data_IF_534147588481
#
_entry.id   IF_534147588481
#
_cell.length_a   1.000
_cell.length_b   1.000
_cell.length_c   1.000
_cell.angle_alpha   90.00
_cell.angle_beta   90.00
_cell.angle_gamma   90.00
#
_symmetry.space_group_name_H-M   'P 1'
#
loop_
_entity.id
_entity.type
_entity.pdbx_description
1 polymer ?
#
# COMPACT_ATOMS: atom_id res chain seq x y z
N UNK A 1 -25.45 2.44 -21.32
CA UNK A 1 -24.33 2.04 -21.53
C UNK A 1 -22.99 2.39 -19.56
N UNK A 2 -21.92 2.18 -19.25
CA UNK A 2 -21.77 1.98 -17.92
C UNK A 2 -21.68 3.90 -17.98
N UNK A 3 -21.39 4.72 -18.86
CA UNK A 3 -21.41 5.96 -19.04
C UNK A 3 -22.66 6.55 -18.70
N UNK A 4 -23.48 6.19 -19.49
CA UNK A 4 -25.14 6.53 -19.07
C UNK A 4 -25.17 6.51 -17.70
N UNK A 5 -25.63 5.39 -17.19
CA UNK A 5 -25.62 4.98 -16.10
C UNK A 5 -24.87 5.88 -14.52
N UNK A 6 -24.09 6.64 -15.14
CA UNK A 6 -22.85 7.78 -14.17
C UNK A 6 -23.77 8.89 -14.23
N UNK A 7 -23.96 9.16 -15.45
CA UNK A 7 -24.97 11.02 -15.49
C UNK A 7 -26.11 10.51 -15.39
N UNK A 8 -26.64 9.52 -15.46
CA UNK A 8 -28.02 9.59 -15.02
C UNK A 8 -29.10 10.30 -14.02
N UNK A 9 -28.11 10.45 -12.61
CA UNK A 9 -28.38 11.47 -11.30
C UNK A 9 -27.27 12.67 -11.54
N UNK A 10 -26.91 13.32 -12.61
CA UNK A 10 -26.20 14.15 -12.41
C UNK A 10 -24.73 14.62 -11.48
N UNK A 11 -24.96 13.09 -10.64
CA UNK A 11 -23.47 13.13 -9.55
C UNK A 11 -21.96 12.79 -9.74
N UNK A 12 -21.79 12.39 -11.26
CA UNK A 12 -20.87 12.10 -11.23
C UNK A 12 -20.25 13.35 -12.33
N UNK A 13 -19.71 13.51 -12.96
CA UNK A 13 -18.59 14.59 -14.00
C UNK A 13 -17.61 13.82 -14.11
N UNK A 14 -17.34 13.85 -15.11
CA UNK A 14 -16.01 12.93 -16.09
C UNK A 14 -14.98 14.22 -16.02
N UNK A 15 -13.50 13.31 -15.25
CA UNK A 15 -12.82 14.78 -16.33
C UNK A 15 -12.30 14.47 -17.38
N UNK A 16 -11.21 15.51 -18.00
CA UNK A 16 -10.74 15.66 -19.32
C UNK A 16 -9.91 14.57 -19.53
N UNK A 17 -9.92 14.08 -20.62
CA UNK A 17 -9.55 12.30 -21.15
C UNK A 17 -10.24 11.14 -20.40
N UNK A 18 -11.40 11.55 -19.83
CA UNK A 18 -12.14 10.21 -19.66
C UNK A 18 -13.00 10.15 -20.37
N UNK A 19 -13.11 8.82 -20.78
CA UNK A 19 -12.66 7.88 -20.95
C UNK A 19 -11.46 7.39 -21.44
N UNK A 20 -10.15 7.03 -20.98
CA UNK A 20 -9.01 6.81 -21.55
C UNK A 20 -8.99 5.29 -21.88
N UNK A 21 -8.52 5.25 -23.25
CA UNK A 21 -7.82 3.91 -24.02
C UNK A 21 -6.84 3.38 -23.53
N UNK A 22 -6.43 2.72 -22.93
CA UNK A 22 -4.83 1.83 -22.69
C UNK A 22 -4.35 1.24 -24.02
N UNK A 23 -5.25 0.86 -24.74
CA UNK A 23 -5.10 0.00 -25.75
C UNK A 23 -4.32 -1.21 -25.98
N UNK A 24 -4.09 -2.06 -24.79
CA UNK A 24 -3.77 -3.14 -24.54
C UNK A 24 -2.59 -2.92 -24.00
N UNK A 25 -1.89 -1.90 -23.48
CA UNK A 25 -0.49 -1.61 -23.04
C UNK A 25 -1.06 -1.24 -21.64
N UNK A 26 0.09 -2.35 -20.90
CA UNK A 26 0.18 -1.67 -19.38
C UNK A 26 0.76 -0.95 -18.61
N UNK A 27 1.71 -0.37 -19.78
CA UNK A 27 2.72 1.06 -18.81
C UNK A 27 1.98 1.91 -19.65
N UNK A 28 1.15 2.44 -20.25
CA UNK A 28 0.42 3.40 -20.04
C UNK A 28 -1.02 3.22 -19.85
N UNK A 29 -1.37 2.42 -18.96
CA UNK A 29 -2.46 2.20 -17.86
C UNK A 29 -1.81 2.61 -16.70
N UNK A 30 -0.62 2.38 -15.83
CA UNK A 30 0.32 2.94 -15.54
C UNK A 30 0.50 4.53 -15.16
N UNK A 31 1.01 5.26 -16.43
CA UNK A 31 1.37 6.39 -16.26
C UNK A 31 -0.51 7.30 -16.74
N UNK A 32 -1.42 6.67 -16.98
CA UNK A 32 -2.76 7.14 -17.33
C UNK A 32 -2.94 7.14 -15.90
N UNK A 33 -3.08 6.31 -14.79
CA UNK A 33 -3.24 6.77 -13.41
C UNK A 33 -2.97 7.35 -12.43
N UNK A 34 -1.23 7.46 -12.98
CA UNK A 34 -0.53 8.52 -12.46
C UNK A 34 -1.16 9.57 -12.88
N UNK A 35 -1.26 9.74 -13.83
CA UNK A 35 -1.90 11.20 -14.57
C UNK A 35 -3.03 11.76 -13.93
N UNK A 36 -4.47 11.02 -13.60
CA UNK A 36 -5.34 11.04 -13.46
C UNK A 36 -5.42 11.35 -11.74
N UNK A 37 -4.52 10.77 -11.44
CA UNK A 37 -4.34 11.01 -10.13
C UNK A 37 -3.43 11.76 -9.46
N UNK A 38 -3.21 13.02 -10.49
CA UNK A 38 -2.69 14.17 -10.41
C UNK A 38 -3.75 15.40 -10.33
N UNK A 39 -5.19 14.93 -10.85
CA UNK A 39 -5.76 15.72 -10.82
C UNK A 39 -6.82 16.32 -9.64
N UNK A 40 -7.97 17.09 -9.66
CA UNK A 40 -9.08 16.96 -8.40
C UNK A 40 -10.10 15.89 -8.49
N UNK A 41 -9.88 14.66 -7.82
CA UNK A 41 -10.93 14.10 -8.62
C UNK A 41 -11.04 13.30 -7.13
N UNK A 42 -12.27 12.43 -6.95
CA UNK A 42 -13.14 11.91 -6.06
C UNK A 42 -12.39 10.08 -5.86
N UNK A 43 -12.77 9.79 -7.64
CA UNK A 43 -12.34 8.40 -7.63
C UNK A 43 -11.89 8.12 -9.17
N UNK A 44 -11.44 6.84 -9.11
CA UNK A 44 -10.97 6.74 -10.30
C UNK A 44 -11.16 4.95 -10.42
N UNK A 45 -12.19 4.77 -11.53
CA UNK A 45 -12.75 3.83 -11.70
C UNK A 45 -12.50 3.24 -13.25
N UNK A 46 -11.84 2.09 -13.19
CA UNK A 46 -10.70 1.83 -14.30
C UNK A 46 -12.09 0.22 -14.73
N UNK A 47 -12.31 0.50 -16.08
CA UNK A 47 -13.75 -0.54 -16.26
C UNK A 47 -12.79 -1.92 -16.58
N UNK A 48 -11.58 -2.11 -16.66
CA UNK A 48 -10.87 -3.71 -16.80
C UNK A 48 -10.04 -3.41 -16.10
N UNK A 49 -9.95 -5.21 -15.43
CA UNK A 49 -8.68 -4.87 -14.33
C UNK A 49 -7.02 -4.75 -14.52
N UNK A 50 -6.74 -4.32 -15.99
CA UNK A 50 -5.60 -4.49 -16.08
C UNK A 50 -4.90 -3.29 -15.57
N UNK A 51 -5.49 -2.61 -14.96
CA UNK A 51 -5.15 -1.39 -14.01
C UNK A 51 -4.78 -2.20 -12.78
N UNK A 52 -5.30 -3.34 -12.24
CA UNK A 52 -4.42 -3.84 -11.14
C UNK A 52 -3.68 -4.97 -11.33
N UNK A 53 -3.58 -5.57 -12.51
CA UNK A 53 -2.85 -6.52 -12.98
C UNK A 53 -1.37 -5.70 -13.73
N UNK A 54 -1.12 -4.24 -13.69
CA UNK A 54 0.48 -3.78 -13.88
C UNK A 54 0.83 -3.67 -12.92
N UNK A 55 1.90 -4.17 -12.59
CA UNK A 55 2.64 -4.34 -11.49
C UNK A 55 2.71 -3.59 -10.46
N UNK A 56 2.51 -2.15 -10.94
CA UNK A 56 3.05 -0.72 -9.94
C UNK A 56 1.31 -0.46 -9.52
N UNK A 57 0.05 -1.35 -9.40
CA UNK A 57 -0.50 -0.79 -8.63
C UNK A 57 -0.35 -0.49 -6.89
N UNK A 58 -0.11 -1.29 -6.02
CA UNK A 58 0.93 -0.95 -5.04
C UNK A 58 1.39 0.54 -5.04
N UNK A 59 2.38 0.28 -5.47
CA UNK A 59 2.93 1.79 -5.26
C UNK A 59 2.09 2.74 -5.94
N UNK A 60 1.40 2.71 -7.27
CA UNK A 60 0.42 3.78 -7.18
C UNK A 60 -0.59 4.25 -6.17
N UNK A 61 -1.07 3.22 -5.54
CA UNK A 61 -1.67 3.44 -3.99
C UNK A 61 -1.02 4.22 -2.78
N UNK A 62 0.06 3.42 -2.72
CA UNK A 62 0.91 4.66 -1.79
C UNK A 62 1.38 5.53 -2.16
N UNK A 63 1.33 5.72 -3.02
CA UNK A 63 2.22 6.85 -3.35
C UNK A 63 0.92 8.31 -3.63
N UNK A 64 -0.52 8.13 -3.50
CA UNK A 64 -1.55 8.63 -3.88
C UNK A 64 -2.29 8.40 -2.28
N UNK A 65 -2.09 7.66 -1.29
CA UNK A 65 -3.12 7.53 -0.25
C UNK A 65 -3.39 8.29 0.54
N UNK A 66 -2.51 9.51 0.47
CA UNK A 66 -2.88 11.04 1.16
C UNK A 66 -3.61 11.66 0.58
N UNK A 67 -4.45 11.12 -0.67
CA UNK A 67 -5.50 12.04 -1.47
C UNK A 67 -6.78 11.62 -1.41
N UNK A 68 -6.82 10.35 -0.76
CA UNK A 68 -8.23 9.43 -0.38
C UNK A 68 -8.97 9.65 -1.44
N UNK A 69 -8.03 8.99 -2.70
CA UNK A 69 -9.18 8.56 -3.66
C UNK A 69 -9.78 7.71 -4.11
N UNK A 70 -11.07 7.26 -4.49
CA UNK A 70 -11.94 6.12 -3.90
C UNK A 70 -11.66 5.40 -5.39
N UNK A 71 -11.15 3.84 -5.01
CA UNK A 71 -10.76 3.34 -6.15
C UNK A 71 -11.16 1.86 -6.67
N UNK A 72 -12.35 1.58 -7.70
CA UNK A 72 -13.57 0.79 -7.96
C UNK A 72 -13.14 -0.07 -9.19
N UNK A 73 -12.42 -0.85 -9.05
CA UNK A 73 -11.89 -1.69 -10.56
C UNK A 73 -12.80 -2.69 -10.78
N UNK A 74 -12.82 -2.75 -12.25
CA UNK A 74 -13.56 -3.66 -13.31
C UNK A 74 -12.78 -5.35 -12.92
N UNK A 75 -13.35 -6.55 -13.08
CA UNK A 75 -13.20 -7.93 -12.50
C UNK A 75 -12.72 -8.16 -11.38
N UNK A 76 -12.83 -9.55 -10.70
CA UNK A 76 -12.70 -9.87 -9.09
C UNK A 76 -11.70 -10.75 -9.39
N UNK A 77 -10.58 -11.08 -10.04
CA UNK A 77 -9.24 -11.91 -10.37
C UNK A 77 -9.10 -12.03 -9.04
N UNK A 78 -8.39 -13.44 -8.63
CA UNK A 78 -7.63 -13.24 -7.14
C UNK A 78 -6.51 -12.57 -6.62
N UNK A 79 -6.00 -12.13 -7.44
CA UNK A 79 -4.99 -10.89 -7.36
C UNK A 79 -6.01 -9.73 -6.87
N UNK A 80 -7.06 -9.07 -7.35
CA UNK A 80 -7.64 -7.86 -7.00
C UNK A 80 -8.48 -8.51 -6.08
N UNK A 81 -8.85 -9.57 -5.50
CA UNK A 81 -9.22 -10.26 -4.20
C UNK A 81 -8.48 -9.80 -2.99
N UNK A 82 -7.32 -10.16 -3.10
CA UNK A 82 -6.18 -10.01 -2.27
C UNK A 82 -5.89 -8.52 -1.95
N UNK A 83 -5.80 -7.65 -3.36
CA UNK A 83 -5.37 -6.15 -2.99
C UNK A 83 -6.80 -5.32 -2.60
N UNK A 84 -8.14 -5.87 -2.55
CA UNK A 84 -9.19 -5.40 -2.03
C UNK A 84 -9.07 -5.75 -0.25
N UNK A 85 -8.37 -7.01 -0.12
CA UNK A 85 -8.17 -7.35 1.47
C UNK A 85 -7.47 -6.24 2.48
N UNK A 86 -6.83 -6.55 1.38
CA UNK A 86 -5.28 -5.62 2.04
C UNK A 86 -5.38 -3.70 1.68
N UNK A 87 -6.73 -3.69 1.61
CA UNK A 87 -7.40 -2.15 0.95
C UNK A 87 -6.44 -1.51 -0.05
N UNK A 88 -6.23 -1.56 -1.19
CA UNK A 88 -5.61 -0.88 -2.15
C UNK A 88 -6.75 -0.89 -3.23
N UNK A 89 -7.74 -1.29 -2.71
CA UNK A 89 -9.16 -0.73 -3.60
C UNK A 89 -10.46 -0.97 -2.62
N UNK A 90 -11.24 -0.27 -2.62
CA UNK A 90 -12.90 -0.13 -1.87
C UNK A 90 -12.99 -0.81 -2.36
N UNK A 91 -13.69 -1.26 -3.71
CA UNK A 91 -14.75 -2.37 -4.67
C UNK A 91 -14.15 -3.04 -5.82
N UNK A 92 -14.92 -4.12 -6.23
CA UNK A 92 -14.62 -4.60 -7.38
C UNK A 92 -15.89 -4.92 -7.82
N UNK A 93 -15.68 -4.81 -9.62
CA UNK A 93 -17.28 -5.26 -10.29
C UNK A 93 -16.52 -6.61 -11.14
N UNK A 94 -16.99 -7.63 -10.42
CA UNK A 94 -16.81 -9.33 -11.49
C UNK A 94 -18.12 -9.06 -12.11
N UNK A 95 -17.58 -10.00 -13.05
CA UNK A 95 -18.57 -10.65 -14.12
C UNK A 95 -19.28 -12.21 -14.36
N UNK A 96 -18.70 -12.65 -13.12
CA UNK A 96 -19.12 -14.09 -12.86
C UNK A 96 -18.69 -14.98 -14.15
N UNK A 97 -17.57 -15.12 -14.14
CA UNK A 97 -17.38 -16.21 -15.53
C UNK A 97 -17.49 -17.78 -15.71
N UNK A 98 -17.81 -17.91 -14.02
CA UNK A 98 -18.55 -19.67 -14.28
C UNK A 98 -19.79 -19.42 -14.20
N UNK A 99 -20.38 -18.52 -13.52
CA UNK A 99 -22.10 -18.39 -13.95
C UNK A 99 -22.23 -18.26 -15.46
N UNK A 100 -21.53 -17.60 -16.35
CA UNK A 100 -21.55 -17.12 -17.59
C UNK A 100 -21.21 -18.81 -18.63
N UNK A 101 -20.47 -19.14 -17.92
CA UNK A 101 -20.17 -20.32 -19.00
C UNK A 101 -21.29 -21.47 -18.62
N UNK A 102 -21.68 -21.67 -17.27
CA UNK A 102 -22.92 -22.38 -17.48
C UNK A 102 -24.12 -22.13 -17.73
N UNK A 103 -24.52 -20.76 -17.78
CA UNK A 103 -25.94 -20.58 -18.25
C UNK A 103 -25.55 -20.50 -19.39
N UNK A 104 -24.65 -20.46 -20.21
CA UNK A 104 -24.43 -21.15 -21.52
C UNK A 104 -24.75 -22.05 -22.57
N UNK A 105 -23.75 -23.03 -21.55
CA UNK A 105 -24.30 -24.21 -21.96
C UNK A 105 -25.74 -24.60 -21.67
N UNK A 106 -26.20 -24.11 -20.43
CA UNK A 106 -28.17 -24.45 -20.45
C UNK A 106 -28.59 -23.82 -21.08
N UNK A 107 -28.62 -22.48 -21.66
CA UNK A 107 -29.10 -21.76 -23.04
C UNK A 107 -29.04 -22.73 -24.21
N UNK A 108 -27.76 -23.29 -24.45
CA UNK A 108 -27.71 -24.21 -25.74
C UNK A 108 -28.80 -25.39 -25.28
N UNK A 109 -28.73 -26.22 -24.41
CA UNK A 109 -29.43 -27.32 -23.58
C UNK A 109 -31.08 -27.27 -24.21
N UNK A 110 -31.10 -25.92 -23.59
CA UNK A 110 -33.02 -25.16 -23.84
C UNK A 110 -33.25 -25.39 -25.14
N UNK A 111 -32.44 -24.83 -26.14
CA UNK A 111 -32.35 -24.58 -27.56
C UNK A 111 -32.80 -25.73 -28.50
N UNK A 112 -32.17 -26.82 -27.63
CA UNK A 112 -32.07 -28.06 -28.11
C UNK A 112 -33.52 -28.78 -28.23
N UNK A 113 -34.15 -28.83 -27.18
CA UNK A 113 -34.81 -29.59 -25.74
C UNK A 113 -36.07 -28.93 -26.53
N UNK A 114 -36.27 -27.51 -27.03
CA UNK A 114 -37.31 -26.50 -27.40
C UNK A 114 -37.49 -26.14 -29.17
N UNK A 115 -36.49 -27.46 -29.91
CA UNK A 115 -36.68 -27.45 -31.21
C UNK A 115 -36.59 -26.52 -31.48
N UNK A 116 -34.86 -25.58 -31.49
CA UNK A 116 -34.72 -24.42 -31.93
C UNK A 116 -35.13 -23.39 -31.67
N UNK A 117 -35.99 -23.08 -30.84
CA UNK A 117 -36.55 -21.48 -30.26
C UNK A 117 -35.67 -21.10 -29.37
N UNK A 118 -35.58 -20.03 -29.35
CA UNK A 118 -34.41 -18.74 -28.93
C UNK A 118 -34.95 -18.69 -27.43
N UNK A 119 -34.45 -18.93 -26.02
CA UNK A 119 -34.83 -18.19 -25.10
C UNK A 119 -34.89 -16.93 -24.76
N UNK A 120 -35.47 -16.23 -24.33
CA UNK A 120 -35.76 -14.79 -23.86
C UNK A 120 -34.50 -14.12 -23.47
N UNK A 121 -34.00 -12.76 -23.83
CA UNK A 121 -32.83 -12.10 -23.09
C UNK A 121 -32.77 -12.34 -21.90
N UNK A 122 -31.88 -12.61 -21.38
CA UNK A 122 -31.49 -12.28 -19.90
C UNK A 122 -30.70 -11.39 -19.39
N UNK A 123 -30.99 -10.26 -18.89
CA UNK A 123 -29.74 -9.35 -18.29
C UNK A 123 -29.20 -10.12 -16.94
N UNK A 124 -28.19 -10.81 -16.55
CA UNK A 124 -27.66 -11.32 -14.71
C UNK A 124 -26.94 -10.13 -14.74
N UNK A 125 -27.43 -9.93 -13.40
CA UNK A 125 -27.01 -8.34 -12.82
C UNK A 125 -25.85 -9.02 -11.72
N UNK A 126 -24.65 -8.65 -11.01
CA UNK A 126 -23.57 -8.82 -10.77
C UNK A 126 -24.52 -8.33 -9.74
N UNK A 127 -23.81 -9.55 -8.11
CA UNK A 127 -24.63 -9.12 -6.72
C UNK A 127 -23.58 -7.94 -5.87
N UNK A 128 -24.13 -7.46 -5.42
CA UNK A 128 -23.52 -6.72 -4.09
C UNK A 128 -22.98 -7.44 -3.09
N UNK A 129 -21.64 -7.51 -2.83
CA UNK A 129 -20.88 -8.39 -1.71
C UNK A 129 -19.82 -7.23 -0.93
N UNK A 130 -20.52 -6.37 0.07
CA UNK A 130 -19.81 -5.42 0.98
C UNK A 130 -18.94 -6.13 1.79
N UNK A 131 -17.74 -6.15 2.16
CA UNK A 131 -16.78 -6.68 2.75
C UNK A 131 -16.76 -5.29 3.83
N UNK A 132 -17.11 -5.51 5.51
CA UNK A 132 -16.25 -4.34 6.34
C UNK A 132 -14.99 -4.90 6.44
N UNK A 133 -14.19 -4.30 6.19
CA UNK A 133 -12.50 -4.15 6.44
C UNK A 133 -12.38 -3.45 7.79
N UNK A 134 -12.38 -4.28 8.96
CA UNK A 134 -12.12 -3.39 10.07
C UNK A 134 -10.40 -3.12 9.93
N UNK A 135 -10.14 -2.36 9.62
CA UNK A 135 -8.59 -1.72 9.87
C UNK A 135 -7.96 -1.59 10.67
N UNK A 136 -7.22 -2.94 10.96
CA UNK A 136 -6.04 -2.86 11.91
C UNK A 136 -4.91 -2.00 11.48
N UNK A 137 -5.19 -0.85 11.41
CA UNK A 137 -4.10 0.28 12.07
C UNK A 137 -3.79 -0.17 13.31
N UNK A 138 -2.79 -0.95 14.17
CA UNK A 138 -2.32 -1.25 14.70
C UNK A 138 -1.15 0.18 14.66
N UNK A 139 -1.27 0.86 15.83
CA UNK A 139 -0.50 2.05 16.55
C UNK A 139 1.19 1.32 15.91
N UNK A 140 2.16 1.80 15.66
CA UNK A 140 3.47 1.61 15.73
C UNK A 140 3.72 1.50 16.74
N UNK A 141 4.34 -0.50 17.16
CA UNK A 141 4.48 -1.52 17.87
C UNK A 141 5.73 -0.66 18.40
N UNK A 142 6.15 0.79 19.12
CA UNK A 142 6.74 1.13 20.13
C UNK A 142 7.02 -0.07 21.29
N UNK A 143 8.03 -0.78 20.79
CA UNK A 143 8.39 -1.88 21.56
C UNK A 143 10.38 -1.06 22.51
N UNK A 144 9.77 -0.48 23.39
CA UNK A 144 10.29 0.08 23.91
C UNK A 144 11.10 -0.60 24.94
N UNK A 145 12.15 -1.57 24.64
CA UNK A 145 13.14 -2.52 25.58
C UNK A 145 13.92 -2.25 27.00
N UNK A 146 13.64 -0.63 26.91
CA UNK A 146 14.60 -0.13 28.00
C UNK A 146 13.47 0.29 29.15
N UNK A 147 13.68 -0.80 30.20
CA UNK A 147 13.30 -0.71 31.39
C UNK A 147 13.87 -0.15 32.36
N UNK A 148 14.98 0.79 31.76
CA UNK A 148 15.80 1.74 33.21
C UNK A 148 16.02 3.46 32.24
N UNK A 149 15.02 3.53 31.43
CA UNK A 149 14.94 4.80 30.50
C UNK A 149 15.85 5.37 30.29
N UNK A 150 16.06 6.86 30.04
CA UNK A 150 17.15 7.34 29.10
C UNK A 150 18.55 6.77 29.34
N UNK A 151 18.66 5.62 28.58
CA UNK A 151 20.06 4.87 28.80
C UNK A 151 21.45 5.87 28.43
N UNK A 152 21.34 6.51 27.38
CA UNK A 152 22.20 7.55 26.69
C UNK A 152 22.61 8.59 27.73
N UNK A 153 21.70 9.01 28.68
CA UNK A 153 22.19 9.52 29.31
C UNK A 153 23.37 9.71 30.54
N UNK A 154 22.76 8.00 31.10
CA UNK A 154 23.78 7.52 31.66
C UNK A 154 25.11 6.95 30.99
N UNK A 155 25.01 7.12 30.02
CA UNK A 155 26.18 6.76 29.29
C UNK A 155 27.11 7.81 29.19
N UNK A 156 26.71 9.20 28.71
CA UNK A 156 27.28 10.43 28.81
C UNK A 156 27.96 10.77 30.28
N UNK A 157 27.22 10.34 31.24
CA UNK A 157 27.38 10.61 32.46
C UNK A 157 28.51 9.87 33.16
N UNK A 158 28.79 8.57 32.34
CA UNK A 158 29.93 7.45 32.67
C UNK A 158 30.58 8.01 31.96
N UNK A 159 31.08 8.42 30.72
CA UNK A 159 32.18 8.80 29.82
C UNK A 159 32.43 10.15 30.48
N UNK A 160 31.89 10.81 30.74
CA UNK A 160 32.47 12.27 31.65
C UNK A 160 33.27 12.41 32.50
N UNK A 161 32.74 10.98 33.59
CA UNK A 161 33.66 10.56 35.01
C UNK A 161 34.94 10.29 34.68
N UNK A 162 34.92 9.12 33.72
CA UNK A 162 35.95 8.37 33.19
C UNK A 162 36.81 9.93 32.37
N UNK A 163 36.71 10.15 31.46
CA UNK A 163 37.54 11.24 30.82
C UNK A 163 38.39 12.86 32.04
N UNK A 164 37.32 13.16 33.01
CA UNK A 164 37.75 13.93 34.08
C UNK A 164 38.75 13.08 34.81
N UNK A 165 38.62 11.13 35.36
CA UNK A 165 39.16 10.84 35.92
C UNK A 165 40.89 10.70 35.24
N UNK A 166 40.97 10.27 33.67
CA UNK A 166 41.87 10.00 33.04
C UNK A 166 42.82 11.33 32.92
N UNK A 167 42.03 12.33 32.87
CA UNK A 167 43.15 13.62 32.84
C UNK A 167 43.24 14.01 34.14
N UNK A 168 42.82 13.79 35.23
CA UNK A 168 43.46 13.99 36.51
C UNK A 168 44.78 13.22 36.81
N UNK A 169 44.50 11.88 36.22
CA UNK A 169 45.54 10.89 36.72
C UNK A 169 46.44 11.03 35.82
N UNK A 170 46.83 11.86 34.68
CA UNK A 170 47.78 11.99 33.28
C UNK A 170 48.18 13.31 34.09
N UNK A 171 47.53 14.25 34.72
CA UNK A 171 47.78 15.73 35.47
C UNK A 171 48.81 15.60 36.37
N UNK A 172 48.27 14.55 37.41
CA UNK A 172 49.18 13.68 38.61
C UNK A 172 50.36 13.07 38.42
N UNK A 173 50.12 12.28 37.53
CA UNK A 173 51.36 11.72 36.84
C UNK A 173 52.86 12.56 36.57
N UNK A 174 52.13 13.91 35.36
CA UNK A 174 53.16 15.02 34.87
C UNK A 174 53.64 15.84 36.55
N UNK A 175 52.44 16.26 37.31
CA UNK A 175 53.22 16.90 38.46
C UNK A 175 54.18 16.23 39.08
N UNK A 176 53.48 14.83 39.65
CA UNK A 176 54.81 14.33 41.04
C UNK A 176 55.72 13.28 39.97
N UNK A 177 56.14 13.39 38.89
CA UNK A 177 57.16 12.77 38.20
C UNK A 177 58.39 12.45 38.59
N UNK A 178 58.78 13.83 39.29
CA UNK A 178 60.09 13.44 40.92
C UNK A 178 59.95 12.57 41.72
N UNK A 179 58.99 12.42 41.98
CA UNK A 179 58.40 10.91 43.44
C UNK A 179 58.91 9.54 43.28
N UNK A 180 59.45 8.97 43.33
CA UNK A 180 60.36 7.58 43.25
C UNK A 180 59.22 6.67 42.98
N UNK A 181 58.10 6.19 43.61
CA UNK A 181 56.92 5.61 43.26
C UNK A 181 56.27 5.73 41.39
N UNK A 182 56.31 7.53 41.20
CA UNK A 182 55.72 7.75 39.59
C UNK A 182 57.11 7.33 38.81
N UNK A 183 58.13 7.77 39.01
CA UNK A 183 59.57 7.30 38.04
C UNK A 183 59.69 5.39 37.99
N UNK A 184 59.45 4.78 38.90
CA UNK A 184 59.66 3.74 38.74
C UNK A 184 58.38 3.11 37.52
N UNK A 185 57.40 3.70 37.88
CA UNK A 185 55.85 3.31 37.09
C UNK A 185 56.05 3.78 35.82
N UNK A 186 56.48 4.63 35.45
CA UNK A 186 57.03 5.21 33.91
C UNK A 186 57.47 4.33 32.94
N UNK A 187 57.13 4.16 31.60
CA UNK A 187 58.00 3.54 30.91
C UNK A 187 59.61 4.50 30.37
N UNK A 188 60.34 3.63 30.38
CA UNK A 188 61.79 4.14 29.69
C UNK A 188 61.76 5.56 28.86
N UNK A 189 61.00 5.32 28.16
CA UNK A 189 60.80 6.38 26.82
C UNK A 189 60.36 7.22 27.14
N UNK A 190 59.78 8.08 28.14
CA UNK A 190 58.94 8.88 28.70
C UNK A 190 59.91 9.84 29.50
#
# INVERSE_FOLDING_TARGET
>A
GFQDELHTNGKWTEVPGSPSNYDGDLNLVQEQLHTFARLNLTAIVPVSGAAMRSGGWEDFVHAHRHRNITLVSGDAMANQLEFLDRGFAQGLVGQLPYEMGWRSIQSLYDIVQQGGQRPAKIVVGTNVLSHILIPLELPELVVDHNLIGNLHVIGYILFGLIAVLACGLAHWTLKARDHTVVKAAQPAFL
#
